data_IF_275250630600
#
_entry.id   IF_275250630600
#
_cell.length_a   1.000
_cell.length_b   1.000
_cell.length_c   1.000
_cell.angle_alpha   90.00
_cell.angle_beta   90.00
_cell.angle_gamma   90.00
#
_symmetry.space_group_name_H-M   'P 1'
#
loop_
_entity.id
_entity.type
_entity.pdbx_description
1 polymer ?
#
# COMPACT_ATOMS: atom_id res chain seq x y z
N UNK A 1 10.85 36.55 38.28
CA UNK A 1 11.79 36.19 37.21
C UNK A 1 12.05 34.73 36.90
N UNK A 2 11.66 34.33 37.76
CA UNK A 2 11.55 32.03 37.41
C UNK A 2 10.11 31.51 36.64
N UNK A 3 9.21 32.25 37.01
CA UNK A 3 8.02 31.54 35.79
C UNK A 3 8.11 31.46 34.31
N UNK A 4 8.76 33.09 33.95
CA UNK A 4 8.67 32.90 32.97
C UNK A 4 9.50 32.17 31.67
N UNK A 5 10.55 31.96 32.60
CA UNK A 5 11.78 31.26 31.67
C UNK A 5 11.29 29.58 31.92
N UNK A 6 10.25 29.30 32.85
CA UNK A 6 10.13 27.86 32.68
C UNK A 6 8.53 27.62 31.77
N UNK A 7 7.85 28.63 31.83
CA UNK A 7 7.50 28.76 30.60
C UNK A 7 7.73 28.27 29.01
N UNK A 8 9.03 29.38 28.89
CA UNK A 8 9.54 29.39 27.77
C UNK A 8 10.26 27.85 27.42
N UNK A 9 10.62 27.30 28.49
CA UNK A 9 11.00 25.86 28.42
C UNK A 9 10.45 25.11 27.84
N UNK A 10 9.36 24.88 28.84
CA UNK A 10 8.35 23.89 28.32
C UNK A 10 7.26 24.55 27.15
N UNK A 11 7.26 25.46 26.93
CA UNK A 11 6.84 25.61 25.14
C UNK A 11 7.80 24.95 24.32
N UNK A 12 8.99 25.25 24.51
CA UNK A 12 10.44 24.75 23.40
C UNK A 12 9.94 23.33 23.24
N UNK A 13 10.19 22.59 24.69
CA UNK A 13 9.89 21.11 24.94
C UNK A 13 9.17 20.44 23.74
N UNK A 14 8.11 21.23 24.01
CA UNK A 14 6.78 20.50 23.42
C UNK A 14 6.63 20.66 21.79
N UNK A 15 7.31 22.04 21.63
CA UNK A 15 7.11 22.24 20.18
C UNK A 15 8.53 20.97 19.79
N UNK A 16 10.02 20.61 20.29
CA UNK A 16 10.32 19.37 20.26
C UNK A 16 9.71 18.22 19.89
N UNK A 17 9.05 17.76 21.21
CA UNK A 17 8.07 16.39 20.91
C UNK A 17 7.22 16.67 19.91
N UNK A 18 6.60 17.94 19.63
CA UNK A 18 5.91 17.42 18.65
C UNK A 18 6.07 17.65 16.91
N UNK A 19 7.68 18.15 16.83
CA UNK A 19 8.41 18.36 15.48
C UNK A 19 9.01 16.74 15.29
N UNK A 20 9.56 15.99 16.06
CA UNK A 20 9.87 14.62 16.50
C UNK A 20 8.92 13.87 15.37
N UNK A 21 7.32 13.89 16.14
CA UNK A 21 7.03 13.13 15.52
C UNK A 21 6.03 13.20 13.98
N UNK A 22 6.33 13.90 13.21
CA UNK A 22 6.30 14.22 12.10
C UNK A 22 6.96 13.62 10.91
N UNK A 23 8.35 14.03 11.33
CA UNK A 23 9.76 13.21 10.22
C UNK A 23 10.31 11.95 10.41
N UNK A 24 8.87 11.11 11.45
CA UNK A 24 9.44 9.51 11.51
C UNK A 24 8.31 8.79 10.94
N UNK A 25 7.53 9.31 10.78
CA UNK A 25 5.49 8.38 10.36
C UNK A 25 5.67 7.77 8.81
N UNK A 26 6.69 8.30 7.84
CA UNK A 26 6.79 7.41 6.59
C UNK A 26 6.76 5.90 6.99
N UNK A 27 8.02 5.51 7.59
CA UNK A 27 8.31 4.29 7.61
C UNK A 27 7.67 3.18 8.96
N UNK A 28 6.85 3.89 9.55
CA UNK A 28 5.62 3.07 10.70
C UNK A 28 4.67 2.71 9.93
N UNK A 29 4.07 3.09 8.63
CA UNK A 29 2.50 2.62 8.29
C UNK A 29 3.06 1.95 7.35
N UNK A 30 4.19 1.20 7.09
CA UNK A 30 4.33 0.67 5.45
C UNK A 30 3.99 -1.31 6.27
N UNK A 31 3.18 -1.43 5.56
CA UNK A 31 2.56 -2.90 5.74
C UNK A 31 3.12 -4.17 4.61
N UNK A 32 3.65 -5.00 4.54
CA UNK A 32 3.47 -5.78 3.49
C UNK A 32 3.10 -6.97 3.82
N UNK A 33 2.10 -7.35 3.07
CA UNK A 33 1.06 -8.91 2.98
C UNK A 33 1.59 -9.77 1.69
N UNK A 34 1.26 -10.79 1.78
CA UNK A 34 1.14 -11.65 0.51
C UNK A 34 -0.23 -11.91 0.18
N UNK A 35 -0.78 -12.14 -1.08
CA UNK A 35 -2.06 -12.53 -1.38
C UNK A 35 -1.54 -13.79 -2.51
N UNK A 36 -2.73 -15.09 -1.75
CA UNK A 36 -2.90 -15.99 -2.88
C UNK A 36 -4.11 -15.52 -4.20
N UNK A 37 -3.32 -15.63 -5.83
CA UNK A 37 -4.04 -15.16 -7.11
C UNK A 37 -4.51 -16.87 -7.41
N UNK A 38 -5.74 -17.11 -7.76
CA UNK A 38 -6.10 -18.34 -8.11
C UNK A 38 -6.78 -18.22 -9.51
N UNK A 39 -7.49 -19.97 -9.70
CA UNK A 39 -8.33 -19.46 -10.96
C UNK A 39 -9.80 -18.72 -10.65
N UNK A 40 -9.56 -18.51 -9.69
CA UNK A 40 -10.78 -17.37 -9.17
C UNK A 40 -10.95 -16.01 -9.18
N UNK A 41 -11.29 -15.20 -8.91
CA UNK A 41 -11.29 -14.07 -8.02
C UNK A 41 -10.90 -14.15 -7.04
N UNK A 42 -10.01 -13.57 -6.30
CA UNK A 42 -9.22 -13.20 -4.80
C UNK A 42 -8.90 -12.14 -5.02
N UNK A 43 -9.82 -11.36 -3.41
CA UNK A 43 -9.00 -9.83 -2.89
C UNK A 43 -7.53 -10.35 -2.68
N UNK A 44 -6.58 -9.60 -3.15
CA UNK A 44 -5.29 -9.02 -3.44
C UNK A 44 -5.04 -8.21 -2.23
N UNK A 45 -6.19 -6.88 -1.93
CA UNK A 45 -5.65 -5.74 -0.94
C UNK A 45 -6.82 -5.08 -0.91
N UNK A 46 -7.11 -5.35 0.60
CA UNK A 46 -8.23 -4.78 0.87
C UNK A 46 -8.30 -3.16 0.83
N UNK A 47 -10.20 -2.58 0.61
CA UNK A 47 -10.26 -1.24 0.42
C UNK A 47 -9.95 -0.42 1.93
N UNK A 48 -9.01 0.38 1.51
CA UNK A 48 -8.46 1.43 2.41
C UNK A 48 -8.30 2.99 2.38
N UNK A 49 -9.49 3.98 3.26
CA UNK A 49 -9.44 5.47 3.38
C UNK A 49 -8.06 6.00 3.19
N UNK A 50 -7.43 5.39 4.26
CA UNK A 50 -5.67 5.66 4.21
C UNK A 50 -4.86 5.66 3.71
N UNK A 51 -4.89 4.72 2.56
CA UNK A 51 -3.73 4.55 1.70
C UNK A 51 -3.36 5.43 0.84
N UNK A 52 -2.03 5.60 0.75
CA UNK A 52 -1.05 6.86 0.20
C UNK A 52 -0.85 6.31 -0.71
N UNK A 53 -0.23 5.00 -0.66
CA UNK A 53 0.50 4.15 -2.26
C UNK A 53 0.31 2.68 -1.45
N UNK A 54 0.22 2.04 -2.81
CA UNK A 54 0.33 0.75 -2.78
C UNK A 54 1.30 -0.12 -4.19
N UNK A 55 2.18 -0.87 -3.32
CA UNK A 55 3.37 -2.03 -4.88
C UNK A 55 2.84 -3.21 -4.89
N UNK A 56 2.00 -3.93 -5.91
CA UNK A 56 1.85 -5.24 -6.14
C UNK A 56 3.21 -5.78 -6.79
N UNK A 57 3.72 -6.93 -6.72
CA UNK A 57 4.73 -7.58 -7.37
C UNK A 57 4.22 -9.05 -7.36
N UNK A 58 4.18 -9.37 -8.67
CA UNK A 58 4.73 -10.77 -9.02
C UNK A 58 5.87 -11.15 -9.51
N UNK A 59 6.27 -11.75 -8.47
CA UNK A 59 7.07 -12.85 -8.17
C UNK A 59 7.10 -14.11 -8.46
N UNK A 60 6.15 -14.59 -9.26
CA UNK A 60 5.61 -15.71 -9.23
C UNK A 60 6.14 -15.97 -10.92
N UNK A 61 5.88 -17.69 -11.20
CA UNK A 61 5.53 -17.81 -12.84
C UNK A 61 4.89 -18.15 -13.32
N UNK A 62 3.69 -17.56 -13.29
CA UNK A 62 2.57 -17.29 -14.08
C UNK A 62 2.02 -15.59 -14.02
N UNK A 63 1.30 -15.62 -15.16
CA UNK A 63 0.48 -14.25 -15.04
C UNK A 63 -0.26 -13.95 -14.53
N UNK A 64 -0.73 -12.56 -13.28
CA UNK A 64 -1.76 -12.21 -12.94
C UNK A 64 -2.58 -11.32 -13.22
N UNK A 65 -3.95 -11.13 -13.52
CA UNK A 65 -4.72 -9.89 -13.78
C UNK A 65 -4.95 -9.44 -12.50
N UNK A 66 -5.24 -8.33 -12.53
CA UNK A 66 -5.81 -7.25 -11.36
C UNK A 66 -6.47 -6.47 -11.29
N UNK A 67 -7.62 -6.16 -10.84
CA UNK A 67 -8.80 -5.20 -11.22
C UNK A 67 -8.80 -4.44 -9.86
N UNK A 68 -9.32 -2.87 -10.13
CA UNK A 68 -9.72 -2.25 -8.63
C UNK A 68 -10.82 -1.88 -8.56
N UNK A 69 -11.82 -2.30 -7.33
CA UNK A 69 -13.16 -2.50 -7.32
C UNK A 69 -14.11 -2.67 -7.88
N UNK A 70 -13.51 -3.92 -8.46
CA UNK A 70 -14.80 -5.30 -9.23
C UNK A 70 -13.52 -6.79 -8.95
N UNK A 71 -14.60 -7.65 -9.67
CA UNK A 71 -13.89 -8.90 -9.42
C UNK A 71 -12.92 -8.81 -10.78
N UNK A 72 -11.96 -9.40 -10.49
CA UNK A 72 -10.64 -9.93 -11.14
C UNK A 72 -11.13 -10.98 -12.47
N UNK A 73 -10.66 -10.80 -14.15
CA UNK A 73 -11.11 -11.81 -15.09
C UNK A 73 -9.85 -11.74 -15.75
N UNK A 74 -9.84 -12.63 -15.91
CA UNK A 74 -8.36 -13.61 -16.47
C UNK A 74 -8.42 -12.83 -18.14
N UNK A 75 -7.62 -11.81 -18.23
CA UNK A 75 -7.28 -11.43 -19.80
C UNK A 75 -7.77 -9.99 -20.02
N UNK A 76 -8.40 -9.72 -18.80
CA UNK A 76 -8.90 -8.31 -18.63
C UNK A 76 -8.11 -7.43 -17.32
N UNK A 77 -8.07 -5.82 -17.19
CA UNK A 77 -7.54 -4.98 -16.25
C UNK A 77 -6.26 -4.95 -16.50
N UNK A 78 -5.44 -4.56 -15.79
CA UNK A 78 -3.88 -5.03 -15.51
C UNK A 78 -3.25 -6.13 -15.09
N UNK A 79 -2.30 -6.17 -16.25
CA UNK A 79 -1.66 -7.29 -16.33
C UNK A 79 -0.13 -7.36 -15.73
N UNK A 80 -0.39 -7.96 -14.78
CA UNK A 80 1.19 -8.36 -14.57
C UNK A 80 1.67 -9.85 -14.98
N UNK A 81 3.44 -9.40 -15.85
CA UNK A 81 3.84 -10.61 -16.22
C UNK A 81 4.76 -11.21 -14.95
N UNK A 82 4.70 -12.34 -15.37
CA UNK A 82 5.32 -13.88 -14.54
C UNK A 82 6.86 -12.88 -14.43
N UNK A 83 7.94 -13.27 -13.11
CA UNK A 83 8.98 -13.28 -12.81
C UNK A 83 9.72 -11.49 -12.63
N UNK A 84 8.68 -10.60 -11.93
CA UNK A 84 8.72 -9.50 -11.67
C UNK A 84 7.85 -8.34 -11.82
N UNK A 85 7.02 -8.92 -12.96
CA UNK A 85 5.93 -7.69 -13.28
C UNK A 85 5.01 -7.01 -11.53
N UNK A 86 4.79 -6.08 -12.10
CA UNK A 86 4.43 -5.23 -11.02
C UNK A 86 3.60 -3.51 -11.46
N UNK A 87 2.96 -3.88 -9.90
CA UNK A 87 1.95 -2.58 -10.34
C UNK A 87 2.05 -1.91 -9.10
N UNK A 88 2.26 -0.02 -9.21
CA UNK A 88 2.39 0.44 -8.43
C UNK A 88 1.55 1.90 -8.48
N UNK A 89 0.03 1.64 -7.18
CA UNK A 89 -0.57 2.63 -6.86
C UNK A 89 -0.05 3.86 -6.64
N UNK A 90 -0.23 5.27 -6.51
CA UNK A 90 0.11 6.42 -6.21
C UNK A 90 -0.48 7.78 -6.78
N UNK A 91 -0.51 8.93 -6.10
CA UNK A 91 -0.82 9.95 -6.57
C UNK A 91 0.05 10.85 -7.53
N UNK A 92 1.38 10.17 -7.74
CA UNK A 92 1.88 11.17 -8.80
C UNK A 92 2.11 10.63 -9.80
N UNK A 93 1.23 9.29 -10.17
CA UNK A 93 1.35 8.57 -11.40
C UNK A 93 -0.27 8.82 -11.63
N UNK A 94 -1.12 10.27 -10.68
CA UNK A 94 -2.45 9.34 -11.00
C UNK A 94 -3.54 8.69 -10.80
N UNK A 95 -2.56 7.59 -10.36
CA UNK A 95 -3.64 6.54 -10.13
C UNK A 95 -3.87 5.85 -9.22
N UNK A 96 -3.62 7.04 -7.96
CA UNK A 96 -4.27 6.46 -6.60
C UNK A 96 -5.26 6.20 -6.26
N UNK A 97 -5.23 4.63 -5.88
CA UNK A 97 -7.37 4.33 -5.49
C UNK A 97 -7.14 3.37 -4.36
N UNK A 98 -8.14 4.00 -3.94
CA UNK A 98 -8.21 3.11 -2.46
C UNK A 98 -9.07 2.26 -2.40
N UNK A 99 -10.11 2.13 -3.11
CA UNK A 99 -11.29 0.55 -3.26
C UNK A 99 -10.09 -0.76 -3.38
N UNK A 100 -10.67 -1.81 -2.91
CA UNK A 100 -9.96 -3.22 -3.00
C UNK A 100 -9.45 -3.57 -4.31
N UNK A 101 -8.47 -4.02 -4.41
CA UNK A 101 -7.91 -4.98 -5.41
C UNK A 101 -8.01 -6.56 -5.58
N UNK A 102 -8.66 -6.47 -6.25
CA UNK A 102 -8.96 -8.50 -6.56
C UNK A 102 -7.81 -8.88 -7.86
N UNK A 103 -7.51 -10.12 -7.45
CA UNK A 103 -6.65 -10.68 -8.40
C UNK A 103 -6.93 -11.79 -8.82
N UNK A 104 -6.68 -12.67 -10.33
CA UNK A 104 -7.20 -13.90 -10.92
C UNK A 104 -5.97 -14.42 -11.44
N UNK A 105 -5.56 -15.73 -12.04
CA UNK A 105 -4.60 -15.86 -12.63
C UNK A 105 -5.44 -17.21 -13.24
N UNK A 106 -4.79 -17.79 -14.70
CA UNK A 106 -5.33 -18.72 -15.72
C UNK A 106 -5.65 -19.99 -15.44
N UNK A 107 -4.97 -20.48 -14.51
CA UNK A 107 -4.90 -22.21 -14.08
C UNK A 107 -3.71 -22.33 -13.25
N UNK A 108 -2.90 -21.53 -12.61
CA UNK A 108 -2.39 -21.59 -11.15
C UNK A 108 -2.72 -21.28 -9.90
N UNK A 109 -2.03 -21.46 -8.59
CA UNK A 109 -2.23 -20.28 -7.68
C UNK A 109 -0.70 -19.57 -7.49
N UNK A 110 -1.08 -18.54 -7.20
CA UNK A 110 0.40 -17.68 -7.77
C UNK A 110 0.38 -16.67 -6.62
N UNK A 111 1.32 -16.60 -5.51
CA UNK A 111 1.57 -15.52 -4.66
C UNK A 111 1.90 -14.19 -4.94
N UNK A 112 1.06 -13.35 -4.80
CA UNK A 112 1.63 -11.88 -4.95
C UNK A 112 1.80 -11.37 -3.61
N UNK A 113 3.32 -10.42 -3.94
CA UNK A 113 3.34 -9.80 -2.75
C UNK A 113 2.74 -8.22 -2.92
N UNK A 114 2.67 -7.38 -2.14
CA UNK A 114 1.60 -6.75 -1.49
C UNK A 114 2.67 -5.68 -0.54
N UNK A 115 2.52 -4.27 -1.04
CA UNK A 115 3.49 -3.45 0.29
C UNK A 115 2.15 -2.68 0.24
N UNK A 116 2.08 -1.63 0.92
CA UNK A 116 0.60 -0.98 1.36
C UNK A 116 1.54 0.43 2.24
N UNK A 117 1.32 1.78 1.87
CA UNK A 117 1.76 2.67 3.09
C UNK A 117 0.40 3.94 2.98
N UNK A 118 -0.07 3.93 4.35
CA UNK A 118 -1.14 4.57 5.07
C UNK A 118 -1.11 5.52 5.68
N UNK A 119 -1.70 6.33 5.92
CA UNK A 119 -1.78 7.24 6.71
C UNK A 119 -2.40 7.48 8.18
#
# INVERSE_FOLDING_TARGET
>A
MRLKFVLAVISWLVMLTVASVAFGREATNEVHTTASCTNSTGEALASNGGRISALLVNDGTSVIWIKIGEAAIANEGIRLNANGGSYYINDADGNLDREAVNCITASATVVLLVTEWFN
#
